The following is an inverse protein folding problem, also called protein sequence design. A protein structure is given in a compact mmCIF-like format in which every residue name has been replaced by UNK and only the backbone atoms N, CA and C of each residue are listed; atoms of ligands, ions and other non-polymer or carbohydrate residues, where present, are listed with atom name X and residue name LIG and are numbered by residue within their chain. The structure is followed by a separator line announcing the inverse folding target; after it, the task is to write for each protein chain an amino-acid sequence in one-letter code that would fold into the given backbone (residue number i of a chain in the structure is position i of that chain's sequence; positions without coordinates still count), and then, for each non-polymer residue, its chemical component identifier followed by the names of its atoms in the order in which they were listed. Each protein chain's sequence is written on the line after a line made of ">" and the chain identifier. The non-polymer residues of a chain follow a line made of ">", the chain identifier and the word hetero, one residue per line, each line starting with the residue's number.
data_IF_019722440353
#
_entry.id   IF_019722440353
#
_cell.length_a   1.000
_cell.length_b   1.000
_cell.length_c   1.000
_cell.angle_alpha   90.00
_cell.angle_beta   90.00
_cell.angle_gamma   90.00
#
_symmetry.space_group_name_H-M   'P 1'
#
loop_
_entity.id
_entity.type
_entity.pdbx_description
1 polymer ?
#
# COMPACT_ATOMS: atom_id res chain seq x y z
N UNK A 1 21.16 54.42 -78.80
CA UNK A 1 21.88 53.47 -78.53
C UNK A 1 21.30 53.29 -76.93
N UNK A 2 20.48 52.11 -76.80
CA UNK A 2 19.86 52.34 -75.85
C UNK A 2 20.13 51.03 -74.92
N UNK A 3 20.41 51.52 -73.63
CA UNK A 3 20.96 50.77 -72.68
C UNK A 3 20.11 50.27 -71.64
N UNK A 4 20.10 49.24 -71.80
CA UNK A 4 18.58 48.21 -70.90
C UNK A 4 19.15 47.93 -69.37
N UNK A 5 18.85 48.47 -68.36
CA UNK A 5 19.20 48.27 -66.94
C UNK A 5 18.30 46.68 -66.49
N UNK A 6 19.04 45.62 -66.36
CA UNK A 6 18.32 44.57 -65.52
C UNK A 6 18.49 45.07 -64.61
N UNK A 7 17.37 44.50 -64.06
CA UNK A 7 16.99 44.94 -62.27
C UNK A 7 16.62 43.18 -61.77
N UNK A 8 17.34 42.89 -61.05
CA UNK A 8 17.49 41.38 -60.53
C UNK A 8 16.68 42.14 -58.97
N UNK A 9 15.55 40.99 -59.15
CA UNK A 9 14.48 40.56 -57.74
C UNK A 9 15.41 39.70 -56.90
N UNK A 10 16.06 39.93 -56.43
CA UNK A 10 16.50 38.84 -55.01
C UNK A 10 15.22 38.70 -53.99
N UNK A 11 14.26 37.52 -54.06
CA UNK A 11 13.61 37.16 -53.11
C UNK A 11 14.04 36.73 -51.84
N UNK A 12 13.60 37.61 -50.77
CA UNK A 12 14.15 36.92 -49.54
C UNK A 12 13.07 35.97 -48.98
N UNK A 13 13.16 34.67 -49.02
CA UNK A 13 12.80 33.32 -48.68
C UNK A 13 12.24 33.03 -47.45
N UNK A 14 11.06 34.07 -46.58
CA UNK A 14 11.23 34.11 -44.75
C UNK A 14 10.80 32.53 -44.13
N UNK A 15 11.97 31.30 -44.14
CA UNK A 15 11.19 30.20 -43.05
C UNK A 15 11.04 30.41 -42.14
N UNK A 16 9.67 30.57 -41.82
CA UNK A 16 8.54 30.28 -40.44
C UNK A 16 8.74 28.96 -40.02
N UNK A 17 9.79 28.97 -39.26
CA UNK A 17 10.06 27.76 -37.84
C UNK A 17 8.70 28.00 -37.15
N UNK A 18 8.04 27.41 -37.08
CA UNK A 18 6.44 26.71 -36.37
C UNK A 18 7.09 25.47 -35.52
N UNK A 19 7.70 25.94 -34.19
CA UNK A 19 8.05 24.76 -33.06
C UNK A 19 6.80 24.18 -32.79
N UNK A 20 6.87 23.30 -33.02
CA UNK A 20 5.80 22.32 -32.16
C UNK A 20 5.98 21.95 -30.65
N UNK A 21 5.67 23.07 -29.81
CA UNK A 21 5.83 22.38 -28.54
C UNK A 21 5.20 21.07 -28.27
N UNK A 22 5.77 20.42 -28.12
CA UNK A 22 4.97 19.09 -27.60
C UNK A 22 4.75 19.43 -26.14
N UNK A 23 3.36 19.84 -25.52
CA UNK A 23 2.97 19.71 -24.24
C UNK A 23 2.77 18.08 -24.03
N UNK A 24 3.42 17.40 -23.38
CA UNK A 24 3.87 16.50 -22.33
C UNK A 24 2.46 16.89 -21.24
N UNK A 25 1.74 16.31 -21.21
CA UNK A 25 0.61 16.18 -20.10
C UNK A 25 1.90 15.67 -18.72
N UNK A 26 1.99 17.00 -18.14
CA UNK A 26 2.79 16.51 -16.71
C UNK A 26 1.68 15.98 -15.74
N UNK A 27 1.38 14.88 -16.02
CA UNK A 27 0.76 13.96 -15.02
C UNK A 27 1.46 14.58 -13.17
N UNK A 28 0.46 15.27 -13.04
CA UNK A 28 0.92 15.64 -11.48
C UNK A 28 0.02 14.43 -10.52
N UNK A 29 1.20 13.20 -10.84
CA UNK A 29 0.85 12.02 -9.64
C UNK A 29 1.00 12.73 -8.21
N UNK A 30 -0.11 12.63 -7.40
CA UNK A 30 0.11 12.90 -5.86
C UNK A 30 0.85 12.07 -5.62
N UNK A 31 1.91 12.56 -4.84
CA UNK A 31 3.16 11.66 -4.78
C UNK A 31 3.14 11.55 -3.32
N UNK A 32 2.21 10.86 -2.57
CA UNK A 32 2.36 10.49 -1.25
C UNK A 32 3.51 10.04 -0.57
N UNK A 33 4.31 10.67 0.65
CA UNK A 33 5.56 10.26 1.16
C UNK A 33 5.06 9.71 2.24
N UNK A 34 5.87 8.90 3.15
CA UNK A 34 5.62 8.16 4.51
C UNK A 34 6.50 8.66 5.77
N UNK A 35 5.80 8.37 6.86
CA UNK A 35 6.85 8.72 8.21
C UNK A 35 6.74 7.66 9.26
N UNK A 36 7.81 6.82 9.66
CA UNK A 36 7.93 6.21 10.73
C UNK A 36 7.03 6.31 11.62
N UNK A 37 6.06 4.96 12.07
CA UNK A 37 5.62 5.10 13.42
C UNK A 37 6.60 3.73 14.33
N UNK A 38 6.29 4.11 15.63
CA UNK A 38 6.26 3.06 16.60
C UNK A 38 5.88 1.75 16.10
N UNK A 39 6.55 0.60 15.91
CA UNK A 39 6.08 -0.47 15.74
C UNK A 39 5.51 -1.30 16.95
N UNK A 40 5.81 -0.75 18.17
CA UNK A 40 5.31 -1.60 19.18
C UNK A 40 3.57 -1.03 19.40
N UNK A 41 3.47 0.27 18.44
CA UNK A 41 2.10 0.48 18.91
C UNK A 41 1.20 0.63 17.53
N UNK A 42 1.58 -0.23 16.51
CA UNK A 42 0.33 -0.37 15.61
C UNK A 42 0.82 -1.94 15.43
N UNK A 43 -0.28 -2.58 14.87
CA UNK A 43 -0.60 -3.80 14.67
C UNK A 43 -1.17 -4.24 13.39
N UNK A 44 -1.24 -5.67 12.70
CA UNK A 44 -2.24 -6.19 11.76
C UNK A 44 -2.93 -7.17 12.69
N UNK A 45 -4.38 -7.28 12.43
CA UNK A 45 -4.79 -8.51 12.53
C UNK A 45 -5.79 -9.03 11.67
N UNK A 46 -5.99 -10.42 11.59
CA UNK A 46 -6.98 -10.96 10.86
C UNK A 46 -8.47 -11.53 11.48
N UNK A 47 -9.15 -10.77 11.61
CA UNK A 47 -10.40 -10.89 12.14
C UNK A 47 -11.28 -12.21 11.13
N UNK A 48 -12.10 -13.17 11.73
CA UNK A 48 -12.20 -14.12 11.01
C UNK A 48 -13.57 -13.33 10.74
N UNK A 49 -13.80 -13.82 9.57
CA UNK A 49 -15.58 -13.57 8.89
C UNK A 49 -16.23 -15.03 8.76
N UNK A 50 -17.34 -15.32 9.55
CA UNK A 50 -18.16 -16.18 9.70
C UNK A 50 -19.54 -15.50 9.26
N UNK A 51 -19.65 -15.60 8.24
CA UNK A 51 -21.54 -15.22 7.89
C UNK A 51 -22.06 -16.33 6.93
N UNK A 52 -23.46 -16.18 6.82
CA UNK A 52 -23.75 -17.22 5.89
C UNK A 52 -23.39 -17.49 4.81
N UNK A 53 -22.75 -18.52 4.61
CA UNK A 53 -21.91 -18.63 2.91
C UNK A 53 -20.53 -18.45 2.84
N UNK A 54 -20.16 -17.69 3.70
CA UNK A 54 -18.76 -16.99 3.44
C UNK A 54 -17.77 -17.36 4.45
N UNK A 55 -16.64 -17.73 4.24
CA UNK A 55 -16.15 -18.20 5.45
C UNK A 55 -14.49 -16.99 4.60
N UNK A 56 -14.42 -15.91 5.59
CA UNK A 56 -12.84 -15.42 5.22
C UNK A 56 -12.48 -14.89 6.39
N UNK A 57 -11.75 -14.22 6.09
CA UNK A 57 -10.73 -13.05 6.96
C UNK A 57 -10.73 -11.53 6.69
N UNK A 58 -11.18 -10.90 7.86
CA UNK A 58 -10.95 -8.95 6.89
C UNK A 58 -9.66 -8.47 8.02
N UNK A 59 -9.11 -7.63 7.35
CA UNK A 59 -7.97 -6.90 7.26
C UNK A 59 -8.21 -5.94 8.48
N UNK A 60 -7.36 -5.82 9.59
CA UNK A 60 -7.74 -4.49 10.53
C UNK A 60 -6.41 -4.32 11.03
N UNK A 61 -6.04 -2.65 10.69
CA UNK A 61 -4.96 -2.27 11.53
C UNK A 61 -5.30 -1.13 13.09
N UNK A 62 -4.33 -1.90 13.86
CA UNK A 62 -4.98 -0.95 14.78
C UNK A 62 -3.92 0.19 15.46
N UNK A 63 -3.93 0.98 16.31
CA UNK A 63 -3.27 1.84 16.70
C UNK A 63 -3.26 2.12 17.67
N UNK A 64 -2.07 2.13 18.77
CA UNK A 64 -2.30 2.90 20.61
C UNK A 64 -1.72 4.07 19.77
N UNK A 65 -2.70 5.39 20.41
CA UNK A 65 -2.14 6.60 20.26
C UNK A 65 -1.89 6.79 21.46
N UNK A 66 -2.32 6.75 22.40
CA UNK A 66 -1.87 6.65 24.06
C UNK A 66 -1.92 5.96 24.71
N UNK A 67 -1.34 6.20 25.67
CA UNK A 67 -1.09 4.80 26.87
C UNK A 67 -2.42 5.12 27.99
N UNK A 68 -3.39 6.16 27.48
CA UNK A 68 -4.20 6.21 28.58
C UNK A 68 -5.34 4.91 28.94
N UNK A 69 -5.20 4.02 27.64
CA UNK A 69 -5.66 2.86 27.96
C UNK A 69 -5.39 1.76 27.06
N UNK A 70 -5.62 0.29 26.96
CA UNK A 70 -4.85 -0.51 26.07
C UNK A 70 -5.98 -0.73 25.43
N UNK A 71 -5.56 -0.60 23.84
CA UNK A 71 -5.99 -0.57 22.74
C UNK A 71 -6.42 -2.54 22.32
N UNK A 72 -5.59 -3.09 22.77
CA UNK A 72 -5.58 -4.83 22.63
C UNK A 72 -5.21 -5.61 23.70
N UNK A 73 -5.04 -6.36 23.74
CA UNK A 73 -4.23 -7.43 25.02
C UNK A 73 -3.69 -8.72 23.45
N UNK A 74 -2.72 -8.81 23.54
CA UNK A 74 -1.94 -10.19 23.16
C UNK A 74 -1.85 -11.39 24.15
N UNK A 75 -2.51 -12.83 23.46
CA UNK A 75 -1.73 -14.06 23.81
C UNK A 75 -1.44 -15.08 23.08
N UNK A 76 -0.86 -16.32 23.92
CA UNK A 76 0.07 -17.34 22.66
C UNK A 76 0.96 -16.90 22.30
N UNK A 77 1.28 -17.91 21.20
CA UNK A 77 2.60 -17.42 20.36
C UNK A 77 2.43 -17.53 18.55
N UNK A 78 1.93 -18.98 18.49
CA UNK A 78 1.73 -19.00 16.98
C UNK A 78 0.30 -20.32 16.90
N UNK A 79 -0.49 -19.43 16.55
CA UNK A 79 -1.04 -17.80 16.33
C UNK A 79 -0.90 -17.08 17.74
N UNK A 80 -0.62 -15.78 17.54
CA UNK A 80 -1.19 -14.86 18.68
C UNK A 80 -2.15 -14.51 19.01
N UNK A 81 -3.39 -14.53 19.49
CA UNK A 81 -4.41 -14.09 19.54
C UNK A 81 -4.53 -12.75 19.71
N UNK A 82 -5.17 -12.01 19.17
CA UNK A 82 -5.68 -10.32 19.80
C UNK A 82 -7.26 -10.88 20.66
N UNK A 83 -7.28 -9.50 21.40
CA UNK A 83 -8.22 -9.38 21.77
C UNK A 83 -8.29 -7.86 21.65
N UNK A 84 -9.40 -7.11 20.98
CA UNK A 84 -9.32 -6.12 20.16
C UNK A 84 -10.60 -4.94 21.80
N UNK A 85 -9.22 -4.62 22.93
CA UNK A 85 -10.17 -4.04 24.00
C UNK A 85 -11.18 -2.96 23.64
N UNK A 86 -10.58 -1.89 22.62
CA UNK A 86 -10.70 -0.85 21.87
C UNK A 86 -12.43 -0.81 21.94
N UNK A 87 -13.22 -1.77 21.01
CA UNK A 87 -14.41 -2.16 21.11
C UNK A 87 -15.43 -2.32 22.27
N UNK A 88 -14.92 -2.53 23.38
CA UNK A 88 -15.41 -2.44 24.95
C UNK A 88 -15.32 -1.04 25.60
N UNK A 89 -14.97 0.00 24.86
CA UNK A 89 -15.08 1.77 25.03
C UNK A 89 -15.02 2.40 24.25
N UNK A 90 -15.00 4.10 24.88
CA UNK A 90 -14.71 5.06 23.60
C UNK A 90 -13.81 5.11 23.56
N UNK A 91 -12.94 4.85 21.95
CA UNK A 91 -11.85 4.88 21.78
C UNK A 91 -11.03 6.45 21.55
N UNK A 92 -12.25 6.80 21.28
CA UNK A 92 -11.26 8.42 20.47
C UNK A 92 -10.16 9.48 21.25
N UNK A 93 -9.43 9.47 20.47
CA UNK A 93 -7.86 9.97 20.37
C UNK A 93 -6.78 8.95 21.64
N UNK A 94 -7.35 7.58 22.00
CA UNK A 94 -6.55 6.79 22.96
C UNK A 94 -6.12 6.04 21.81
N UNK A 95 -7.00 5.47 20.52
CA UNK A 95 -6.75 3.81 19.78
C UNK A 95 -7.07 4.68 18.20
N UNK A 96 -6.53 4.29 17.60
CA UNK A 96 -6.81 3.68 15.90
C UNK A 96 -7.56 2.96 15.46
N UNK A 97 -8.18 3.08 14.23
CA UNK A 97 -8.78 1.63 13.70
C UNK A 97 -8.66 1.90 12.18
N UNK A 98 -8.12 1.19 11.51
CA UNK A 98 -8.37 1.19 9.83
C UNK A 98 -8.79 -0.59 9.46
N UNK A 99 -9.96 -0.07 8.82
CA UNK A 99 -10.89 -1.35 8.11
C UNK A 99 -10.73 -1.88 7.36
N UNK A 100 -10.15 -0.74 5.60
CA UNK A 100 -10.72 -0.96 4.31
C UNK A 100 -9.40 -0.63 4.32
N UNK A 101 -9.28 -0.16 2.73
CA UNK A 101 -8.40 0.05 2.03
C UNK A 101 -8.08 1.79 1.88
N UNK A 102 -8.93 2.48 2.34
CA UNK A 102 -8.95 4.31 2.67
C UNK A 102 -7.80 4.29 3.86
N UNK A 103 -8.07 3.58 4.39
CA UNK A 103 -7.04 3.68 5.82
C UNK A 103 -5.82 2.66 5.99
N UNK A 104 -5.76 2.05 4.57
CA UNK A 104 -4.29 0.98 4.84
C UNK A 104 -4.17 1.02 3.21
N UNK A 105 -2.78 0.66 2.75
CA UNK A 105 -2.44 -0.16 1.92
C UNK A 105 -0.61 -0.62 1.77
N UNK A 106 -0.20 -1.06 0.57
CA UNK A 106 1.55 -1.72 0.75
C UNK A 106 2.26 -0.36 -0.12
N UNK A 107 3.39 -0.45 0.74
CA UNK A 107 4.28 0.70 -0.40
C UNK A 107 5.49 -0.14 -0.10
N UNK A 108 6.36 -0.15 -1.65
CA UNK A 108 7.39 -0.86 -1.97
C UNK A 108 8.41 -0.11 -2.82
N UNK A 109 9.34 0.13 -2.32
CA UNK A 109 10.88 0.86 -3.08
C UNK A 109 10.20 1.88 -2.87
N UNK A 110 9.58 2.99 -2.18
CA UNK A 110 9.04 3.98 -2.49
C UNK A 110 7.66 4.58 -3.43
N UNK A 111 7.06 3.08 -3.84
CA UNK A 111 6.00 3.25 -4.32
C UNK A 111 4.79 2.85 -3.62
N UNK A 112 3.70 3.61 -3.95
CA UNK A 112 2.25 3.50 -3.16
C UNK A 112 1.80 2.28 -4.03
N UNK A 113 1.42 1.28 -3.84
CA UNK A 113 0.54 0.30 -4.56
C UNK A 113 -0.54 0.38 -4.56
N UNK A 114 -1.49 1.26 -3.95
CA UNK A 114 -2.86 1.21 -3.12
C UNK A 114 -3.82 1.39 -4.35
N UNK A 115 -3.66 2.11 -5.53
CA UNK A 115 -4.03 1.83 -6.78
C UNK A 115 -4.04 1.11 -7.66
N UNK A 116 -2.57 -0.02 -7.34
CA UNK A 116 -2.42 -1.40 -8.25
C UNK A 116 -2.61 -2.70 -7.46
N UNK A 117 -2.83 -2.84 -5.90
CA UNK A 117 -2.77 -3.89 -5.72
C UNK A 117 -4.28 -3.83 -4.46
N UNK A 118 -4.32 -4.85 -4.35
CA UNK A 118 -5.55 -4.98 -2.89
C UNK A 118 -4.95 -5.84 -2.21
N UNK A 119 -4.78 -5.50 -0.92
CA UNK A 119 -4.65 -5.96 0.47
C UNK A 119 -5.71 -7.07 0.84
N UNK A 120 -4.86 -8.56 0.89
CA UNK A 120 -5.70 -10.02 0.93
C UNK A 120 -5.29 -10.75 1.64
N UNK A 121 -6.26 -11.20 2.88
CA UNK A 121 -6.36 -12.12 3.89
C UNK A 121 -6.17 -13.76 3.29
N UNK A 122 -5.85 -14.94 2.99
CA UNK A 122 -5.88 -15.88 2.58
C UNK A 122 -5.35 -17.31 3.69
N UNK A 123 -6.34 -18.12 3.61
CA UNK A 123 -5.75 -19.14 4.18
C UNK A 123 -4.97 -20.14 3.18
N UNK A 124 -3.75 -20.65 4.14
CA UNK A 124 -2.90 -20.92 3.15
C UNK A 124 -1.66 -22.04 4.49
N UNK A 125 -2.14 -23.36 4.18
CA UNK A 125 -1.68 -23.97 4.90
C UNK A 125 -1.61 -23.63 6.30
N UNK A 126 -2.43 -23.65 6.90
CA UNK A 126 -2.97 -23.93 8.33
C UNK A 126 -2.60 -22.81 8.61
N UNK A 127 -2.60 -21.61 7.53
CA UNK A 127 -2.42 -19.89 8.62
C UNK A 127 -2.96 -19.33 7.91
N UNK A 128 -3.37 -17.82 8.45
CA UNK A 128 -3.66 -16.61 7.78
C UNK A 128 -2.68 -15.96 6.61
N UNK A 129 -2.44 -15.54 5.86
CA UNK A 129 -1.36 -15.15 5.16
C UNK A 129 -1.94 -13.51 4.52
N UNK A 130 -1.13 -12.39 4.97
CA UNK A 130 -1.15 -11.19 4.47
C UNK A 130 -0.78 -11.17 2.72
N UNK A 131 -1.09 -10.66 2.00
CA UNK A 131 -0.20 -10.45 1.03
C UNK A 131 -0.77 -9.13 -0.26
N UNK A 132 -0.53 -8.48 -0.95
CA UNK A 132 -0.86 -7.46 -1.69
C UNK A 132 -0.54 -8.37 -3.21
N UNK A 133 -1.85 -8.02 -3.53
CA UNK A 133 -2.15 -8.63 -4.77
C UNK A 133 -2.67 -7.97 -6.16
N UNK A 134 -2.49 -8.04 -7.15
CA UNK A 134 -2.74 -7.47 -8.31
C UNK A 134 -2.67 -8.90 -9.41
N UNK A 135 -3.00 -8.18 -10.96
CA UNK A 135 -3.74 -9.08 -11.72
C UNK A 135 -2.29 -9.72 -12.24
N UNK A 136 -2.17 -10.97 -11.69
CA UNK A 136 -0.83 -12.28 -11.75
C UNK A 136 0.55 -12.18 -10.44
N UNK A 137 -0.07 -10.98 -9.72
CA UNK A 137 1.49 -11.27 -8.74
C UNK A 137 0.62 -10.67 -7.39
N UNK A 138 1.35 -12.03 -6.53
CA UNK A 138 1.28 -11.71 -4.73
C UNK A 138 2.32 -11.56 -4.19
N UNK A 139 2.47 -10.17 -3.36
CA UNK A 139 3.72 -10.05 -2.65
C UNK A 139 3.40 -10.05 -1.39
N UNK A 140 3.93 -11.19 -0.39
CA UNK A 140 3.78 -11.70 0.37
C UNK A 140 4.27 -10.72 1.84
N UNK A 141 3.44 -9.99 2.72
CA UNK A 141 3.42 -9.27 3.73
C UNK A 141 3.71 -9.20 5.22
N UNK A 142 2.98 -10.56 5.70
CA UNK A 142 3.09 -11.56 6.35
C UNK A 142 2.38 -12.12 6.91
N UNK A 143 1.98 -12.78 8.29
CA UNK A 143 1.02 -14.40 8.23
C UNK A 143 1.34 -14.05 10.03
N UNK A 144 0.05 -15.18 10.18
CA UNK A 144 -0.31 -15.24 11.38
C UNK A 144 0.40 -16.91 12.26
N UNK A 145 0.83 -17.64 11.45
CA UNK A 145 1.56 -18.50 12.14
C UNK A 145 1.42 -19.53 12.77
N UNK A 146 -0.52 -19.69 12.44
CA UNK A 146 -1.42 -20.93 13.01
C UNK A 146 -2.58 -19.96 12.57
N UNK A 147 -3.78 -21.28 13.34
CA UNK A 147 -5.24 -20.43 13.05
C UNK A 147 -6.11 -20.75 14.43
N UNK A 148 -6.84 -19.20 14.94
CA UNK A 148 -7.79 -19.81 16.16
C UNK A 148 -9.06 -19.42 15.44
N UNK A 149 -10.15 -19.56 16.30
CA UNK A 149 -11.61 -18.94 15.84
C UNK A 149 -11.37 -17.34 16.35
N UNK A 150 -10.68 -16.68 16.69
CA UNK A 150 -10.70 -14.94 17.22
C UNK A 150 -9.62 -14.32 16.31
N UNK A 151 -9.50 -13.11 16.82
CA UNK A 151 -8.87 -12.62 16.19
C UNK A 151 -7.17 -12.73 16.17
N UNK A 152 -6.00 -12.38 15.19
CA UNK A 152 -4.87 -13.23 15.34
C UNK A 152 -4.29 -12.21 14.73
N UNK A 153 -3.13 -12.01 15.37
CA UNK A 153 -1.91 -10.91 14.99
C UNK A 153 -1.05 -11.00 13.88
N UNK A 154 -0.79 -10.74 12.63
CA UNK A 154 -0.40 -11.09 11.61
C UNK A 154 1.08 -10.55 11.80
N UNK A 155 1.93 -11.08 12.05
CA UNK A 155 3.48 -11.29 12.16
C UNK A 155 4.12 -10.82 10.75
N UNK A 156 4.50 -9.31 10.35
CA UNK A 156 4.96 -9.15 9.32
C UNK A 156 6.63 -9.85 9.12
N UNK A 157 6.76 -10.08 7.69
CA UNK A 157 8.06 -10.57 6.78
C UNK A 157 8.76 -9.76 7.23
N UNK A 158 10.05 -10.79 7.11
CA UNK A 158 11.54 -9.28 7.06
C UNK A 158 11.67 -8.46 6.36
N UNK A 159 11.77 -7.27 6.88
CA UNK A 159 11.96 -6.04 5.52
C UNK A 159 10.36 -5.20 6.33
N UNK A 160 9.77 -5.70 6.32
CA UNK A 160 8.06 -5.09 6.48
C UNK A 160 8.22 -4.00 7.94
N UNK A 161 7.36 -3.10 7.54
CA UNK A 161 7.18 -1.98 8.79
C UNK A 161 5.72 -1.29 8.15
N UNK A 162 5.36 -0.87 9.47
CA UNK A 162 4.36 0.40 9.19
C UNK A 162 4.69 1.73 9.62
N UNK A 163 4.09 2.20 8.20
CA UNK A 163 4.36 3.80 8.35
C UNK A 163 2.77 4.72 8.44
N UNK A 164 3.15 5.75 8.03
CA UNK A 164 2.02 6.11 7.76
C UNK A 164 2.43 7.46 6.75
N UNK A 165 0.87 7.16 5.81
CA UNK A 165 1.09 8.31 4.69
C UNK A 165 1.35 9.87 5.07
N UNK A 166 1.92 10.74 4.30
CA UNK A 166 2.18 12.06 4.52
C UNK A 166 1.57 12.54 3.62
N UNK A 167 1.43 13.77 3.29
CA UNK A 167 1.09 14.63 2.42
C UNK A 167 1.68 16.07 2.39
N UNK A 168 2.31 17.11 2.15
CA UNK A 168 2.79 18.34 2.57
C UNK A 168 3.29 18.40 3.57
N UNK A 169 3.67 17.57 4.01
CA UNK A 169 4.44 17.42 5.43
C UNK A 169 3.40 16.82 6.74
N UNK A 170 2.02 16.61 6.55
CA UNK A 170 1.20 16.43 7.03
C UNK A 170 0.87 14.52 7.53
N UNK A 171 0.78 14.45 8.49
CA UNK A 171 0.74 13.19 8.53
C UNK A 171 -0.92 12.48 8.79
N UNK A 172 -1.53 11.58 7.58
CA UNK A 172 -2.48 11.16 7.48
C UNK A 172 -3.00 10.20 8.18
N UNK A 173 -4.62 9.47 8.66
CA UNK A 173 -4.47 8.54 9.18
C UNK A 173 -4.20 7.12 8.25
N UNK A 174 -3.76 7.23 7.28
CA UNK A 174 -3.60 6.26 6.43
C UNK A 174 -2.80 5.29 6.60
N UNK A 175 -2.31 4.08 6.94
CA UNK A 175 -1.26 3.00 7.19
C UNK A 175 -0.27 2.56 5.98
N UNK A 176 0.72 2.76 5.73
CA UNK A 176 0.90 1.56 4.69
C UNK A 176 2.37 -0.06 5.39
N UNK A 177 1.80 -0.51 4.76
CA UNK A 177 2.60 -1.76 4.79
C UNK A 177 4.11 -1.42 4.03
N UNK A 178 5.38 -1.02 4.67
CA UNK A 178 6.04 -0.41 3.89
C UNK A 178 7.74 -1.66 3.89
N UNK A 179 8.36 -1.70 2.48
CA UNK A 179 9.56 -2.26 2.33
C UNK A 179 10.17 -1.68 1.39
N UNK A 180 11.13 -0.92 1.76
CA UNK A 180 12.02 -0.22 1.13
C UNK A 180 13.34 -1.16 0.25
N UNK A 181 13.13 -2.21 0.71
CA UNK A 181 14.25 -2.88 -0.18
C UNK A 181 13.86 -4.91 -0.36
N UNK A 182 12.13 -4.20 -0.48
CA UNK A 182 11.79 -5.67 -1.26
C UNK A 182 12.38 -5.74 -2.82
N UNK A 183 12.63 -7.04 -2.61
CA UNK A 183 13.40 -7.78 -3.81
C UNK A 183 12.37 -8.80 -4.19
N UNK A 184 11.43 -8.55 -5.72
CA UNK A 184 10.59 -9.97 -5.95
C UNK A 184 11.23 -11.27 -5.65
N UNK A 185 10.45 -12.18 -5.17
CA UNK A 185 10.82 -13.48 -5.31
C UNK A 185 9.95 -13.95 -6.14
N UNK A 186 11.35 -14.91 -7.32
CA UNK A 186 10.47 -15.82 -8.14
C UNK A 186 9.87 -16.82 -7.32
N UNK A 187 8.82 -16.30 -6.71
CA UNK A 187 8.38 -17.81 -6.36
C UNK A 187 6.94 -17.84 -7.95
N UNK A 188 7.21 -19.59 -7.99
CA UNK A 188 6.84 -19.91 -9.39
C UNK A 188 5.01 -19.44 -9.27
N UNK A 189 4.90 -18.77 -10.30
CA UNK A 189 3.51 -18.67 -11.36
C UNK A 189 2.91 -20.10 -10.31
N UNK A 190 1.28 -19.76 -10.11
CA UNK A 190 0.42 -21.02 -9.84
C UNK A 190 0.06 -22.11 -11.07
N UNK A 191 0.77 -21.08 -12.36
CA UNK A 191 0.75 -22.05 -14.16
C UNK A 191 2.12 -22.88 -13.81
N UNK A 192 2.81 -22.86 -12.73
CA UNK A 192 4.07 -23.32 -13.12
C UNK A 192 3.92 -25.02 -12.07
N UNK A 193 3.44 -24.92 -11.03
CA UNK A 193 2.81 -26.28 -10.47
C UNK A 193 1.45 -26.84 -10.54
N UNK A 194 1.07 -26.73 -11.65
CA UNK A 194 0.40 -27.46 -13.02
C UNK A 194 0.50 -28.37 -14.08
N UNK A 195 1.77 -28.65 -14.52
CA UNK A 195 2.34 -29.04 -15.04
C UNK A 195 3.44 -30.62 -14.87
#
# INVERSE_FOLDING_TARGET
>A
MKNLIKRSLTALGTAAFVGLSTFTPAKAAYQFDETPVNQNDVIAVAQPLNTQGYQGYKLLVLEQKSNARACWGESGYSPVAVDPLLLNFNFSGICGRATDSNGYSARVNDNDLGLTHNLSLQNVGGEVRLYAVSSGQKILIGRTGGLTNGFMKIKLEPGWRFTKRTYSGKVLGHFYFSNDNYVASSEPSYQELCR
#
